data_IF_647992142816
#
_entry.id   IF_647992142816
#
_cell.length_a   1.000
_cell.length_b   1.000
_cell.length_c   1.000
_cell.angle_alpha   90.00
_cell.angle_beta   90.00
_cell.angle_gamma   90.00
#
_symmetry.space_group_name_H-M   'P 1'
#
loop_
_entity.id
_entity.type
_entity.pdbx_description
1 polymer ?
#
# COMPACT_ATOMS: atom_id res chain seq x y z
N UNK A 1 15.60 -6.02 -12.22
CA UNK A 1 14.45 -4.82 -13.28
C UNK A 1 12.96 -4.69 -12.54
N UNK A 2 12.81 -3.63 -11.86
CA UNK A 2 11.52 -3.17 -11.61
C UNK A 2 10.67 -2.90 -12.40
N UNK A 3 9.30 -3.18 -12.50
CA UNK A 3 8.38 -2.37 -13.79
C UNK A 3 7.97 -1.29 -13.17
N UNK A 4 8.08 -0.12 -13.27
CA UNK A 4 7.50 1.23 -13.19
C UNK A 4 5.67 0.57 -13.94
N UNK A 5 5.13 1.47 -12.92
CA UNK A 5 3.44 1.76 -12.98
C UNK A 5 3.06 3.49 -13.76
N UNK A 6 3.79 3.84 -12.79
CA UNK A 6 3.52 5.51 -12.86
C UNK A 6 3.52 5.94 -14.03
N UNK A 7 3.08 6.60 -15.03
CA UNK A 7 3.33 7.33 -16.16
C UNK A 7 3.09 8.85 -16.03
N UNK A 8 3.00 9.93 -16.82
CA UNK A 8 3.35 11.15 -16.42
C UNK A 8 1.58 11.38 -15.87
N UNK A 9 0.58 11.31 -17.05
CA UNK A 9 -0.69 11.56 -16.19
C UNK A 9 -1.26 10.74 -15.11
N UNK A 10 -0.65 9.69 -14.95
CA UNK A 10 -0.74 8.77 -13.56
C UNK A 10 -0.44 9.69 -12.28
N UNK A 11 0.88 10.15 -12.48
CA UNK A 11 1.43 11.42 -12.10
C UNK A 11 0.93 12.32 -11.19
N UNK A 12 0.41 13.02 -12.32
CA UNK A 12 -0.30 14.31 -12.32
C UNK A 12 -1.66 13.99 -11.62
N UNK A 13 -2.17 12.98 -11.91
CA UNK A 13 -3.36 12.46 -10.20
C UNK A 13 -3.00 12.61 -9.48
N UNK A 14 -2.13 11.26 -9.28
CA UNK A 14 -1.52 11.40 -8.08
C UNK A 14 -0.97 12.04 -7.00
N UNK A 15 -0.53 13.40 -7.39
CA UNK A 15 0.29 14.87 -6.86
C UNK A 15 -0.98 15.41 -6.97
N UNK A 16 -2.10 15.57 -7.44
CA UNK A 16 -3.67 16.17 -6.58
C UNK A 16 -4.05 15.75 -5.77
N UNK A 17 -4.47 14.33 -5.80
CA UNK A 17 -4.73 13.83 -4.37
C UNK A 17 -3.59 14.11 -3.11
N UNK A 18 -2.28 13.75 -2.99
CA UNK A 18 -1.27 14.34 -2.46
C UNK A 18 -1.33 15.28 -2.17
N UNK A 19 -1.61 16.84 -2.84
CA UNK A 19 -1.99 17.91 -2.63
C UNK A 19 -3.42 17.96 -1.81
N UNK A 20 -4.60 17.57 -1.79
CA UNK A 20 -5.50 17.29 -1.25
C UNK A 20 -5.28 17.08 -0.04
N UNK A 21 -4.24 16.34 0.90
CA UNK A 21 -4.39 15.52 2.18
C UNK A 21 -2.93 16.17 2.26
N UNK A 22 -2.31 17.31 2.22
CA UNK A 22 -1.70 17.79 2.34
C UNK A 22 -0.22 16.96 1.95
N UNK A 23 -0.17 16.19 1.37
CA UNK A 23 1.59 15.59 1.38
C UNK A 23 2.65 16.45 0.41
N UNK A 24 3.54 17.24 0.88
CA UNK A 24 4.55 17.62 -0.17
C UNK A 24 5.01 17.25 -1.05
N UNK A 25 5.35 17.67 -2.33
CA UNK A 25 6.20 17.44 -3.44
C UNK A 25 7.52 17.58 -3.22
N UNK A 26 8.51 16.52 -3.40
CA UNK A 26 9.60 16.53 -3.60
C UNK A 26 10.37 16.45 -4.68
N UNK A 27 11.72 16.28 -5.12
CA UNK A 27 11.77 16.03 -6.61
C UNK A 27 11.71 14.83 -6.78
N UNK A 28 11.80 13.42 -5.84
CA UNK A 28 11.90 12.03 -6.09
C UNK A 28 10.91 11.31 -5.15
N UNK A 29 9.66 12.17 -5.44
CA UNK A 29 8.17 11.58 -4.72
C UNK A 29 7.92 11.04 -5.80
N UNK A 30 7.97 10.73 -6.62
CA UNK A 30 7.56 9.78 -8.02
C UNK A 30 8.32 8.45 -8.04
N UNK A 31 9.48 8.48 -7.98
CA UNK A 31 10.40 7.20 -7.69
C UNK A 31 9.85 6.48 -6.44
N UNK A 32 9.72 7.30 -5.52
CA UNK A 32 9.61 6.94 -3.72
C UNK A 32 7.92 6.36 -4.15
N UNK A 33 7.16 7.09 -4.87
CA UNK A 33 5.84 6.52 -4.76
C UNK A 33 5.55 4.90 -5.11
N UNK A 34 6.48 4.91 -6.39
CA UNK A 34 6.63 3.41 -7.41
C UNK A 34 7.33 2.66 -6.18
N UNK A 35 8.00 3.05 -5.51
CA UNK A 35 8.95 1.97 -4.06
C UNK A 35 7.43 1.79 -3.42
N UNK A 36 7.05 2.46 -3.27
CA UNK A 36 5.62 1.97 -2.30
C UNK A 36 4.58 1.20 -3.24
N UNK A 37 4.62 1.42 -3.90
CA UNK A 37 3.46 0.22 -4.97
C UNK A 37 3.92 -0.87 -5.40
N UNK A 38 5.42 -1.00 -5.81
CA UNK A 38 6.22 -2.16 -5.88
C UNK A 38 6.17 -3.00 -4.25
N UNK A 39 5.82 -2.69 -3.36
CA UNK A 39 5.94 -3.05 -1.74
C UNK A 39 4.21 -3.09 -1.79
N UNK A 40 3.15 -2.53 -2.19
CA UNK A 40 2.10 -3.20 -1.82
C UNK A 40 1.69 -4.07 -2.92
N UNK A 41 2.00 -4.12 -3.98
CA UNK A 41 2.03 -5.04 -4.95
C UNK A 41 2.47 -6.57 -4.90
N UNK A 42 3.58 -6.29 -4.34
CA UNK A 42 4.76 -7.71 -3.78
C UNK A 42 4.10 -8.52 -2.44
N UNK A 43 4.39 -7.38 -1.91
CA UNK A 43 4.22 -7.74 -0.23
C UNK A 43 5.38 -8.08 0.58
N UNK A 44 6.47 -7.82 -0.57
CA UNK A 44 7.90 -8.19 -0.23
C UNK A 44 7.97 -7.35 1.30
N UNK A 45 9.17 -7.94 2.03
CA UNK A 45 9.93 -7.22 2.88
C UNK A 45 10.20 -5.26 2.37
N UNK A 46 9.80 -4.28 3.37
CA UNK A 46 10.62 -3.18 2.58
C UNK A 46 12.13 -3.10 2.41
N UNK A 47 12.80 -3.93 3.36
CA UNK A 47 14.29 -3.96 2.96
C UNK A 47 14.27 -4.92 0.99
N UNK A 48 13.51 -5.23 0.63
CA UNK A 48 14.15 -6.28 -0.36
C UNK A 48 13.44 -5.18 -1.48
N UNK A 49 12.91 -4.23 -1.60
CA UNK A 49 12.61 -3.12 -2.27
C UNK A 49 13.65 -3.02 -3.50
N UNK A 50 13.86 -2.62 -4.76
CA UNK A 50 14.58 -3.41 -5.91
C UNK A 50 15.23 -1.60 -5.64
N UNK A 51 16.71 -1.45 -5.78
CA UNK A 51 17.41 -0.11 -5.78
C UNK A 51 17.49 0.41 -6.72
N UNK A 52 16.98 0.00 -7.83
CA UNK A 52 16.48 0.72 -9.05
C UNK A 52 15.14 1.84 -9.00
N UNK A 53 14.46 1.53 -7.71
CA UNK A 53 13.73 2.29 -7.19
C UNK A 53 13.69 3.03 -6.16
N UNK A 54 15.04 3.57 -5.58
CA UNK A 54 15.46 4.05 -4.58
C UNK A 54 15.52 3.18 -3.00
N UNK A 55 15.79 4.40 -1.91
CA UNK A 55 16.48 3.68 -1.03
C UNK A 55 14.71 3.57 -0.34
N UNK A 56 14.76 1.98 0.46
CA UNK A 56 13.42 1.66 1.32
C UNK A 56 13.23 2.19 2.36
N UNK A 57 14.60 3.12 3.13
CA UNK A 57 14.32 3.37 4.07
C UNK A 57 13.36 4.78 3.73
N UNK A 58 13.63 5.26 3.00
CA UNK A 58 12.82 6.57 2.11
C UNK A 58 11.38 6.15 1.74
N UNK A 59 11.32 5.14 1.34
CA UNK A 59 9.84 4.73 0.88
C UNK A 59 9.20 4.44 1.97
N UNK A 60 9.81 3.75 3.03
CA UNK A 60 9.11 3.47 4.23
C UNK A 60 8.78 4.67 4.99
N UNK A 61 9.12 5.28 5.16
CA UNK A 61 9.31 6.71 6.29
C UNK A 61 8.26 8.08 5.79
N UNK A 62 7.97 7.77 4.27
CA UNK A 62 7.48 8.33 3.40
C UNK A 62 5.81 7.95 3.44
N UNK A 63 6.09 6.63 3.05
CA UNK A 63 4.44 6.14 3.43
C UNK A 63 4.22 6.49 4.70
N UNK A 64 4.99 5.93 5.69
CA UNK A 64 4.31 6.16 7.58
C UNK A 64 3.96 7.57 7.27
N UNK A 65 4.31 8.61 6.88
CA UNK A 65 4.10 10.06 7.42
C UNK A 65 2.85 10.33 6.30
N UNK A 66 2.90 9.80 5.39
CA UNK A 66 1.60 9.79 4.30
C UNK A 66 0.46 9.19 4.78
N UNK A 67 0.46 8.12 5.30
CA UNK A 67 -0.38 7.06 6.38
C UNK A 67 -1.26 8.30 7.29
N UNK A 68 -0.12 8.60 8.34
CA UNK A 68 -0.99 9.67 9.14
C UNK A 68 -1.49 10.82 8.59
N UNK A 69 -1.20 11.13 7.22
CA UNK A 69 -1.96 11.90 6.85
C UNK A 69 -3.45 11.57 6.28
N UNK A 70 -3.19 10.29 6.27
CA UNK A 70 -5.26 9.71 5.51
C UNK A 70 -4.63 9.50 4.04
N UNK A 71 -3.56 9.50 3.69
CA UNK A 71 -3.12 9.12 2.23
C UNK A 71 -4.02 7.96 1.84
N UNK A 72 -3.53 7.17 2.80
CA UNK A 72 -3.89 5.59 2.30
C UNK A 72 -5.03 5.24 3.64
N UNK A 73 -6.35 6.08 3.61
CA UNK A 73 -7.46 5.55 4.40
C UNK A 73 -8.35 4.77 3.36
N UNK A 74 -8.21 5.24 2.10
CA UNK A 74 -9.67 4.67 1.26
C UNK A 74 -9.00 3.39 0.46
N UNK A 75 -7.65 3.37 0.67
CA UNK A 75 -6.67 2.22 0.03
C UNK A 75 -7.22 0.76 1.14
N UNK A 76 -7.37 0.81 2.07
CA UNK A 76 -7.59 -0.13 3.47
C UNK A 76 -9.05 -0.20 3.44
N UNK A 77 -9.95 0.64 3.16
CA UNK A 77 -11.25 0.94 2.97
C UNK A 77 -11.71 -0.49 1.75
N UNK A 78 -10.97 -0.14 0.64
CA UNK A 78 -11.10 -1.05 -0.68
C UNK A 78 -10.48 -2.17 -0.30
N UNK A 79 -9.58 -2.66 0.46
CA UNK A 79 -8.84 -3.65 0.77
C UNK A 79 -10.10 -4.62 1.64
N UNK A 80 -10.41 -3.80 2.91
CA UNK A 80 -11.88 -4.50 3.65
C UNK A 80 -13.14 -4.88 2.73
N UNK A 81 -13.56 -4.09 1.37
CA UNK A 81 -14.67 -4.36 0.93
C UNK A 81 -14.26 -5.37 0.23
N UNK A 82 -12.56 -5.92 -0.59
CA UNK A 82 -12.33 -6.88 -1.59
C UNK A 82 -12.69 -8.08 -0.26
N UNK A 83 -12.11 -7.94 0.66
CA UNK A 83 -12.05 -9.30 1.49
C UNK A 83 -13.64 -9.68 1.52
N UNK A 84 -14.89 -8.94 2.28
CA UNK A 84 -16.05 -8.87 2.12
C UNK A 84 -16.47 -9.69 0.59
N UNK A 85 -16.42 -9.00 0.09
CA UNK A 85 -16.94 -9.64 -1.66
C UNK A 85 -16.29 -11.12 -1.69
N UNK A 86 -15.28 -11.45 -1.26
CA UNK A 86 -14.36 -12.39 -1.43
C UNK A 86 -15.19 -13.62 -0.67
N UNK A 87 -16.20 -13.40 0.46
CA UNK A 87 -17.09 -14.45 1.43
C UNK A 87 -16.11 -14.58 2.82
N UNK A 88 -14.99 -13.60 2.99
CA UNK A 88 -14.33 -13.70 4.17
C UNK A 88 -15.09 -12.66 5.66
N UNK A 89 -15.71 -13.59 6.57
CA UNK A 89 -16.57 -13.32 7.57
C UNK A 89 -15.84 -11.99 8.06
N UNK A 90 -16.78 -11.41 9.17
CA UNK A 90 -16.25 -9.92 9.03
C UNK A 90 -14.89 -9.57 10.68
N UNK A 91 -14.73 -10.67 11.49
CA UNK A 91 -13.71 -11.16 11.93
C UNK A 91 -12.34 -11.49 11.41
N UNK A 92 -12.38 -12.25 10.08
CA UNK A 92 -11.49 -12.48 9.47
C UNK A 92 -11.03 -11.42 8.64
N UNK A 93 -12.34 -10.37 8.35
CA UNK A 93 -11.89 -9.21 7.26
C UNK A 93 -11.07 -8.21 8.52
N UNK A 94 -11.31 -7.33 9.43
CA UNK A 94 -10.60 -7.17 10.62
C UNK A 94 -9.50 -7.49 10.80
N UNK A 95 -9.16 -9.00 11.11
CA UNK A 95 -7.60 -9.30 11.00
C UNK A 95 -6.48 -9.19 9.87
N UNK A 96 -7.72 -9.09 8.79
CA UNK A 96 -7.00 -8.84 7.37
C UNK A 96 -6.56 -7.87 6.97
N UNK A 97 -7.25 -6.81 8.11
CA UNK A 97 -6.76 -5.10 7.57
C UNK A 97 -5.63 -4.66 8.72
N UNK A 98 -6.25 -5.52 9.66
CA UNK A 98 -4.93 -5.45 11.09
C UNK A 98 -3.48 -5.61 10.86
N UNK A 99 -3.16 -7.12 10.40
CA UNK A 99 -2.46 -7.40 9.99
C UNK A 99 -1.50 -6.59 8.79
N UNK A 100 -2.39 -6.55 7.40
CA UNK A 100 -1.52 -5.44 6.69
C UNK A 100 -1.41 -3.97 7.19
N UNK A 101 -2.19 -3.23 8.36
CA UNK A 101 -1.35 -2.38 8.59
C UNK A 101 -0.04 -2.48 9.60
N UNK A 102 0.17 -3.66 10.22
CA UNK A 102 1.38 -3.99 10.70
C UNK A 102 2.14 -4.27 9.87
N UNK A 103 2.05 -5.05 8.99
CA UNK A 103 3.40 -5.51 8.17
C UNK A 103 3.47 -4.10 7.22
N UNK A 104 2.79 -3.12 7.48
CA UNK A 104 2.95 -1.67 6.65
C UNK A 104 3.72 -1.03 7.54
N UNK A 105 3.85 -1.33 8.92
CA UNK A 105 4.39 -0.19 9.97
C UNK A 105 3.04 0.55 10.47
N UNK A 106 2.20 0.34 9.97
CA UNK A 106 1.36 2.17 10.30
C UNK A 106 1.05 1.53 11.69
N UNK A 107 0.48 0.14 12.42
CA UNK A 107 0.28 0.11 13.81
C UNK A 107 1.56 -1.17 14.20
N UNK A 108 1.56 -0.79 15.66
CA UNK A 108 2.63 -1.63 16.33
C UNK A 108 1.78 -2.71 16.75
N UNK A 109 2.52 -3.87 16.84
CA UNK A 109 2.32 -4.97 17.35
C UNK A 109 2.42 -5.05 18.40
N UNK A 110 2.68 -4.35 19.37
CA UNK A 110 2.46 -3.96 21.08
C UNK A 110 1.12 -4.14 21.44
N UNK A 111 0.56 -2.97 20.44
CA UNK A 111 -1.75 -3.21 20.46
C UNK A 111 -2.34 -4.32 20.09
N UNK A 112 -1.35 -5.28 19.75
CA UNK A 112 -2.50 -6.66 19.15
C UNK A 112 -2.37 -7.49 20.45
N UNK A 113 -3.01 -7.59 21.72
CA UNK A 113 -2.89 -8.29 23.14
C UNK A 113 -3.07 -9.59 22.84
N UNK A 114 -2.63 -10.51 23.77
CA UNK A 114 -1.73 -11.63 23.90
C UNK A 114 -2.90 -13.02 23.17
N UNK A 115 -4.23 -12.82 23.64
CA UNK A 115 -5.34 -13.60 22.59
C UNK A 115 -5.13 -13.53 21.21
N UNK A 116 -4.78 -12.82 20.41
CA UNK A 116 -4.72 -12.44 18.99
C UNK A 116 -3.82 -13.00 18.39
N UNK A 117 -2.34 -13.49 19.15
CA UNK A 117 -1.49 -14.26 18.85
C UNK A 117 -1.77 -15.68 18.65
N UNK A 118 -2.76 -16.00 19.51
CA UNK A 118 -2.63 -17.90 19.04
C UNK A 118 -3.67 -17.69 17.89
N UNK A 119 -4.28 -16.42 17.39
CA UNK A 119 -5.65 -17.08 16.52
C UNK A 119 -4.75 -16.35 14.92
N UNK A 120 -3.32 -15.72 15.15
CA UNK A 120 -2.56 -15.51 14.04
C UNK A 120 -1.83 -16.40 13.24
N UNK A 121 -2.02 -18.08 14.29
CA UNK A 121 -1.35 -18.85 13.49
C UNK A 121 -2.60 -19.92 12.67
N UNK A 122 -3.27 -19.24 12.60
CA UNK A 122 -4.59 -20.32 12.05
C UNK A 122 -4.73 -19.45 10.81
N UNK A 123 -5.12 -18.60 10.58
CA UNK A 123 -5.29 -17.68 9.36
C UNK A 123 -3.53 -17.22 8.92
N UNK A 124 -2.58 -18.04 8.61
CA UNK A 124 -1.23 -17.18 8.23
C UNK A 124 -1.67 -17.33 6.40
N UNK A 125 -1.46 -16.32 5.84
CA UNK A 125 -1.56 -16.08 4.78
C UNK A 125 -2.76 -16.09 3.57
N UNK A 126 -3.72 -14.83 3.26
CA UNK A 126 -4.09 -14.45 2.86
C UNK A 126 -3.69 -13.26 2.09
N UNK A 127 -2.88 -13.13 1.86
CA UNK A 127 -1.82 -12.18 0.80
C UNK A 127 -2.72 -12.09 -0.62
N UNK A 128 -4.20 -11.55 -0.19
CA UNK A 128 -4.18 -10.62 -1.44
C UNK A 128 -3.77 -9.34 -1.79
N UNK A 129 -2.19 -9.78 -2.39
CA UNK A 129 -1.58 -8.85 -3.07
C UNK A 129 -2.48 -7.96 -4.28
N UNK A 130 -2.88 -6.48 -3.57
CA UNK A 130 -3.32 -5.79 -4.28
C UNK A 130 -3.02 -5.21 -5.87
N UNK A 131 -4.18 -5.74 -6.84
CA UNK A 131 -3.58 -5.02 -8.13
C UNK A 131 -3.44 -3.49 -8.11
N UNK A 132 -2.37 -3.06 -9.01
CA UNK A 132 -2.28 -1.83 -8.89
C UNK A 132 -2.90 -0.81 -9.19
N UNK A 133 -4.03 -1.87 -9.76
CA UNK A 133 -5.26 -0.84 -10.31
C UNK A 133 -5.77 -0.61 -9.54
N UNK A 134 -6.52 -1.32 -8.48
CA UNK A 134 -7.10 -1.34 -7.66
C UNK A 134 -6.47 -0.41 -6.03
N UNK A 135 -4.92 -0.13 -6.33
CA UNK A 135 -3.98 0.84 -5.54
C UNK A 135 -4.69 2.19 -5.77
N UNK A 136 -4.28 2.43 -7.19
CA UNK A 136 -4.50 3.91 -7.96
C UNK A 136 -5.79 4.10 -7.59
N UNK A 137 -7.08 3.23 -8.29
CA UNK A 137 -8.05 3.89 -8.15
C UNK A 137 -8.71 4.25 -6.19
N UNK A 138 -7.60 3.48 -5.85
CA UNK A 138 -7.89 4.18 -3.60
C UNK A 138 -7.32 5.25 -4.02
N UNK A 139 -6.18 5.91 -4.20
CA UNK A 139 -5.80 6.99 -4.47
C UNK A 139 -6.22 8.24 -5.48
N UNK A 140 -7.56 8.11 -6.33
CA UNK A 140 -8.14 8.99 -7.10
C UNK A 140 -7.96 8.48 -8.26
N UNK A 141 -7.29 7.76 -8.69
CA UNK A 141 -7.09 7.85 -10.02
C UNK A 141 -7.85 6.90 -10.97
N UNK A 142 -8.21 8.17 -12.24
CA UNK A 142 -9.42 7.11 -12.72
C UNK A 142 -8.77 6.74 -14.14
N UNK A 143 -7.72 6.08 -14.35
CA UNK A 143 -7.30 5.64 -15.69
C UNK A 143 -6.52 4.37 -15.50
N UNK A 144 -7.38 3.04 -15.89
CA UNK A 144 -7.19 1.91 -15.87
C UNK A 144 -6.11 0.91 -16.81
N UNK A 145 -5.74 1.83 -17.36
CA UNK A 145 -4.02 1.17 -18.50
C UNK A 145 -2.73 1.50 -18.26
N UNK A 146 -2.83 0.81 -16.88
CA UNK A 146 -1.53 0.57 -16.63
C UNK A 146 -0.68 0.00 -17.44
N UNK A 147 0.19 0.32 -18.73
CA UNK A 147 1.58 -0.42 -19.14
C UNK A 147 2.37 -0.57 -18.34
N UNK A 148 2.55 -1.70 -17.55
CA UNK A 148 3.90 -1.43 -16.93
C UNK A 148 5.05 -1.67 -18.45
N UNK A 149 5.76 -0.48 -17.69
CA UNK A 149 6.59 0.06 -19.06
C UNK A 149 7.77 -1.30 -18.50
N UNK A 150 8.93 -1.83 -19.62
CA UNK A 150 10.12 -2.55 -18.99
C UNK A 150 10.96 -1.43 -19.51
N UNK A 151 11.58 -0.98 -18.90
CA UNK A 151 13.08 -0.64 -19.50
C UNK A 151 14.06 -1.07 -20.30
#
# INVERSE_FOLDING_TARGET
MARTAITDNIWEQLQTTMKAHGCHQWKNDRTVMEAILWKLRTGAPWRDIPIELGSWKTAYNRFNRWSKKGLWQNFFLIYEKKLTKNGYSSTEVMYGVINMQVELGVVSIEQLDKAVAETRQKYTYVWTRMEIRSILKSLGVTCTTVKLQTT
#
